data_IF_101934207414
#
_entry.id   IF_101934207414
#
_cell.length_a   1.000
_cell.length_b   1.000
_cell.length_c   1.000
_cell.angle_alpha   90.00
_cell.angle_beta   90.00
_cell.angle_gamma   90.00
#
_symmetry.space_group_name_H-M   'P 1'
#
loop_
_entity.id
_entity.type
_entity.pdbx_description
1 polymer ?
#
# COMPACT_ATOMS: atom_id res chain seq x y z
N UNK A 1 21.00 -2.39 -6.52
CA UNK A 1 20.48 -2.49 -5.05
C UNK A 1 19.54 -3.46 -4.92
N UNK A 2 19.29 -4.28 -3.57
CA UNK A 2 18.82 -5.07 -3.37
C UNK A 2 17.61 -4.71 -3.02
N UNK A 3 16.15 -5.40 -3.50
CA UNK A 3 15.02 -4.53 -3.60
C UNK A 3 14.56 -4.95 -1.88
N UNK A 4 14.79 -4.52 -1.11
CA UNK A 4 14.37 -4.52 0.51
C UNK A 4 14.11 -3.04 0.91
N UNK A 5 14.50 -1.57 -0.15
CA UNK A 5 14.59 -0.31 0.39
C UNK A 5 13.85 0.36 -0.76
N UNK A 6 12.80 1.42 -0.14
CA UNK A 6 12.30 2.36 -1.28
C UNK A 6 12.98 3.57 -0.73
N UNK A 7 12.72 4.81 -1.91
CA UNK A 7 13.02 6.26 -1.43
C UNK A 7 14.72 6.43 -1.17
N UNK A 8 14.92 7.78 -1.48
CA UNK A 8 16.36 8.17 -1.28
C UNK A 8 16.59 9.09 -0.86
N UNK A 9 15.71 9.77 -0.10
CA UNK A 9 15.84 11.10 1.00
C UNK A 9 15.32 10.45 2.03
N UNK A 10 14.55 10.02 2.11
CA UNK A 10 13.23 8.92 3.25
C UNK A 10 13.44 7.50 2.73
N UNK A 11 14.16 7.43 3.27
CA UNK A 11 14.74 5.90 3.00
C UNK A 11 13.97 5.15 4.10
N UNK A 12 13.51 4.24 3.20
CA UNK A 12 12.72 2.41 4.21
C UNK A 12 13.33 1.35 3.89
N UNK A 13 13.81 0.65 5.15
CA UNK A 13 14.21 -0.54 4.40
C UNK A 13 13.66 -1.72 5.45
N UNK A 14 12.63 -2.51 4.89
CA UNK A 14 12.30 -3.52 5.34
C UNK A 14 12.96 -4.99 5.50
N UNK A 15 12.83 -5.43 6.55
CA UNK A 15 13.22 -7.08 7.20
C UNK A 15 12.61 -7.71 7.62
N UNK A 16 12.52 -9.08 7.82
CA UNK A 16 12.12 -10.24 8.59
C UNK A 16 11.23 -11.12 7.96
N UNK A 17 10.04 -12.11 7.82
CA UNK A 17 9.62 -12.88 7.29
C UNK A 17 8.30 -12.80 7.68
N UNK A 18 7.26 -13.54 7.71
CA UNK A 18 5.98 -13.92 7.86
C UNK A 18 5.92 -14.64 9.32
N UNK A 19 6.95 -15.60 9.43
CA UNK A 19 6.45 -17.21 10.37
C UNK A 19 8.36 -16.36 11.03
N UNK A 20 8.74 -15.46 10.78
CA UNK A 20 10.17 -14.95 11.35
C UNK A 20 9.18 -14.84 13.15
N UNK A 21 10.44 -14.52 13.66
CA UNK A 21 10.51 -14.10 15.00
C UNK A 21 10.24 -12.79 15.53
N UNK A 22 10.21 -12.02 13.82
CA UNK A 22 9.71 -10.37 14.14
C UNK A 22 9.63 -9.95 12.46
N UNK A 23 9.30 -8.88 12.31
CA UNK A 23 9.12 -7.91 11.06
C UNK A 23 9.68 -6.47 11.54
N UNK A 24 10.85 -6.04 10.98
CA UNK A 24 11.16 -4.64 11.60
C UNK A 24 11.52 -3.95 10.13
N UNK A 25 11.74 -2.26 10.01
CA UNK A 25 12.24 -1.83 9.24
C UNK A 25 13.18 -0.47 9.78
N UNK A 26 14.06 -0.08 9.09
CA UNK A 26 14.63 1.56 9.40
C UNK A 26 14.36 2.36 8.48
N UNK A 27 13.61 3.37 9.43
CA UNK A 27 13.39 4.95 8.40
C UNK A 27 14.24 5.72 8.61
N UNK A 28 14.99 6.14 7.57
CA UNK A 28 16.33 6.54 7.30
C UNK A 28 15.80 8.29 6.63
N UNK A 29 16.12 9.38 7.27
CA UNK A 29 16.17 10.97 6.28
C UNK A 29 14.79 11.33 7.00
N UNK A 30 14.13 10.64 7.78
CA UNK A 30 12.96 11.40 8.60
C UNK A 30 13.74 13.12 9.88
N UNK A 31 13.21 14.05 9.48
CA UNK A 31 13.52 15.09 9.57
C UNK A 31 13.81 15.37 11.13
N UNK A 32 14.41 16.03 12.15
CA UNK A 32 14.19 16.25 13.83
C UNK A 32 13.32 16.99 13.91
N UNK A 33 12.91 16.67 15.12
CA UNK A 33 11.46 17.76 15.80
C UNK A 33 10.24 17.36 15.57
N UNK A 34 9.93 16.04 15.13
CA UNK A 34 8.43 15.44 14.81
C UNK A 34 7.69 14.57 16.19
N UNK A 35 7.09 15.53 17.06
CA UNK A 35 6.30 14.56 17.94
C UNK A 35 5.96 13.62 17.58
N UNK A 36 6.58 12.25 18.00
CA UNK A 36 5.87 11.13 17.60
C UNK A 36 6.22 9.92 18.81
N UNK A 37 5.08 9.04 18.74
CA UNK A 37 4.90 8.03 19.32
C UNK A 37 4.64 6.51 19.02
N UNK A 38 4.87 5.43 19.64
CA UNK A 38 3.73 4.04 19.29
C UNK A 38 2.38 4.19 18.97
N UNK A 39 1.88 5.29 19.95
CA UNK A 39 0.36 5.57 19.52
C UNK A 39 -0.14 5.99 18.07
N UNK A 40 1.14 7.13 17.70
CA UNK A 40 0.47 7.70 16.17
C UNK A 40 0.81 6.61 15.15
N UNK A 41 1.90 5.90 15.17
CA UNK A 41 2.37 4.96 14.14
C UNK A 41 0.98 3.20 14.13
N UNK A 42 0.49 3.25 15.40
CA UNK A 42 -0.61 2.34 15.88
C UNK A 42 -1.87 2.37 15.39
N UNK A 43 -2.58 3.91 14.89
CA UNK A 43 -3.27 4.10 14.54
C UNK A 43 -4.13 3.51 13.33
N UNK A 44 -2.36 3.90 12.13
CA UNK A 44 -2.59 3.39 11.10
C UNK A 44 -2.28 1.63 11.10
N UNK A 45 -1.77 1.20 12.06
CA UNK A 45 -1.70 -0.19 11.77
C UNK A 45 -2.62 -1.11 12.56
N UNK A 46 -3.77 -0.59 12.95
CA UNK A 46 -4.74 -1.09 13.33
C UNK A 46 -5.64 -1.22 12.43
N UNK A 47 -5.58 -0.17 11.41
CA UNK A 47 -6.32 -0.33 10.56
C UNK A 47 -6.16 -1.52 9.06
N UNK A 48 -4.81 -1.53 9.05
CA UNK A 48 -3.96 -2.64 8.64
C UNK A 48 -4.57 -4.00 9.25
N UNK A 49 -4.17 -4.18 10.30
CA UNK A 49 -4.25 -5.65 10.62
C UNK A 49 -4.61 -6.92 10.60
N UNK A 50 -4.44 -8.60 11.01
CA UNK A 50 -5.51 -9.33 10.78
C UNK A 50 -6.60 -9.13 11.51
N UNK A 51 -7.11 -10.17 11.12
CA UNK A 51 -8.67 -10.14 12.03
C UNK A 51 -9.27 -9.02 12.76
N UNK A 52 -9.07 -7.74 11.93
CA UNK A 52 -9.87 -6.81 12.08
C UNK A 52 -11.50 -6.73 12.12
N UNK A 53 -12.13 -7.60 11.25
CA UNK A 53 -13.56 -7.94 10.98
C UNK A 53 -13.76 -9.54 10.68
N UNK A 54 -15.23 -9.47 10.29
CA UNK A 54 -15.63 -11.25 9.62
C UNK A 54 -15.32 -11.22 8.48
N UNK A 55 -14.77 -10.06 8.03
CA UNK A 55 -14.21 -10.02 6.12
C UNK A 55 -12.92 -10.47 5.92
N UNK A 56 -12.22 -10.77 7.01
CA UNK A 56 -10.71 -10.52 6.34
C UNK A 56 -10.15 -11.70 7.27
N UNK A 57 -8.89 -12.07 7.28
CA UNK A 57 -8.07 -13.20 7.49
C UNK A 57 -8.66 -13.52 9.02
N UNK A 58 -8.78 -15.33 9.95
CA UNK A 58 -8.67 -15.17 11.32
C UNK A 58 -7.44 -15.25 12.12
N UNK A 59 -5.98 -15.31 11.09
CA UNK A 59 -5.34 -15.02 12.13
C UNK A 59 -4.99 -13.34 13.03
N UNK A 60 -4.67 -13.50 14.40
CA UNK A 60 -4.96 -12.32 15.38
C UNK A 60 -3.16 -11.78 15.44
N UNK A 61 -3.42 -10.79 15.12
CA UNK A 61 -1.87 -10.25 15.33
C UNK A 61 -2.26 -8.45 15.81
N UNK A 62 -1.45 -8.53 17.05
CA UNK A 62 -2.27 -7.18 17.74
C UNK A 62 -1.10 -6.07 16.88
N UNK A 63 0.13 -6.14 15.76
CA UNK A 63 0.61 -5.49 15.50
C UNK A 63 1.65 -4.44 15.64
N UNK A 64 1.77 -4.99 17.51
CA UNK A 64 2.32 -3.55 18.14
C UNK A 64 3.57 -3.66 17.76
N UNK A 65 3.78 -2.12 17.52
CA UNK A 65 5.15 -1.44 16.92
C UNK A 65 5.66 -1.05 18.17
N UNK A 66 6.91 -1.13 17.97
CA UNK A 66 8.30 -0.87 19.08
C UNK A 66 9.05 0.18 18.64
N UNK A 67 9.60 1.44 18.97
CA UNK A 67 10.34 2.25 18.65
C UNK A 67 11.44 1.89 18.97
N UNK A 68 12.99 1.34 18.30
CA UNK A 68 13.68 0.98 18.66
C UNK A 68 14.82 2.16 18.91
N UNK A 69 14.61 3.36 18.11
CA UNK A 69 15.77 4.13 17.49
C UNK A 69 15.17 5.35 17.31
N UNK A 70 16.23 6.52 16.68
CA UNK A 70 15.83 7.73 16.36
C UNK A 70 14.74 8.46 17.11
N UNK A 71 14.10 8.64 18.30
CA UNK A 71 13.52 9.09 19.26
C UNK A 71 13.97 9.30 20.15
N UNK A 72 13.71 10.86 20.68
CA UNK A 72 14.66 11.31 22.18
C UNK A 72 13.26 12.10 23.15
N UNK A 73 12.51 11.71 24.08
CA UNK A 73 11.55 12.51 24.52
C UNK A 73 9.94 12.95 23.70
N UNK A 74 10.28 11.71 23.12
CA UNK A 74 8.53 11.83 22.12
C UNK A 74 8.59 12.86 20.72
N UNK A 75 10.21 13.65 20.31
CA UNK A 75 10.92 14.10 19.30
C UNK A 75 11.57 12.85 18.67
N UNK A 76 11.43 12.53 17.05
CA UNK A 76 12.68 12.43 16.22
C UNK A 76 13.87 13.64 16.48
N UNK A 77 15.22 12.72 16.08
CA UNK A 77 16.08 12.80 16.43
C UNK A 77 16.97 13.60 15.52
N UNK A 78 16.60 12.75 13.79
CA UNK A 78 17.54 12.96 12.63
C UNK A 78 18.02 11.97 11.90
N UNK A 79 18.24 10.65 12.90
CA UNK A 79 18.74 9.74 12.88
C UNK A 79 17.65 8.80 12.90
N UNK A 80 18.52 7.41 12.30
CA UNK A 80 17.48 6.66 11.89
C UNK A 80 16.56 6.16 12.79
N UNK A 81 15.34 5.43 12.49
CA UNK A 81 14.21 5.55 13.24
C UNK A 81 14.19 3.64 12.95
N UNK A 82 14.34 2.83 13.82
CA UNK A 82 14.05 1.57 14.01
C UNK A 82 12.71 1.66 14.33
N UNK A 83 12.36 0.32 14.08
CA UNK A 83 10.71 0.04 14.07
C UNK A 83 10.99 -1.73 14.06
N UNK A 84 10.05 -2.46 15.12
CA UNK A 84 9.81 -3.37 15.34
C UNK A 84 8.30 -4.14 15.46
N UNK A 85 8.07 -4.99 15.19
CA UNK A 85 6.82 -5.58 15.27
C UNK A 85 6.65 -6.86 15.53
N UNK A 86 6.81 -8.02 16.54
CA UNK A 86 6.73 -9.00 16.96
C UNK A 86 5.81 -9.86 15.89
N UNK A 87 5.87 -11.25 15.59
CA UNK A 87 4.70 -12.39 15.30
C UNK A 87 4.41 -13.01 16.30
N UNK A 88 3.41 -12.58 16.98
CA UNK A 88 2.21 -13.93 17.81
C UNK A 88 2.13 -15.22 17.99
N UNK A 89 0.68 -15.08 16.79
CA UNK A 89 0.22 -16.24 16.20
C UNK A 89 0.74 -16.40 14.84
N UNK A 90 2.12 -17.08 14.94
CA UNK A 90 2.50 -17.84 13.96
C UNK A 90 2.53 -19.19 13.91
N UNK A 91 1.84 -20.08 12.77
CA UNK A 91 1.52 -21.79 12.89
C UNK A 91 1.90 -22.05 11.80
N UNK A 92 3.39 -22.35 11.71
CA UNK A 92 3.96 -23.12 10.81
C UNK A 92 3.32 -24.90 10.92
N UNK A 93 3.18 -25.37 11.31
CA UNK A 93 2.33 -26.62 10.94
C UNK A 93 1.56 -26.39 10.02
N UNK A 94 0.73 -25.60 9.38
CA UNK A 94 -0.26 -25.23 8.46
C UNK A 94 0.53 -25.43 6.93
N UNK A 95 1.39 -25.34 7.42
CA UNK A 95 2.78 -24.82 5.61
C UNK A 95 2.91 -26.48 5.50
N UNK A 96 3.04 -27.85 6.06
CA UNK A 96 3.49 -28.92 6.00
C UNK A 96 3.39 -29.71 4.60
N UNK A 97 2.17 -29.31 4.10
CA UNK A 97 2.25 -30.00 3.23
C UNK A 97 2.46 -29.21 1.55
N UNK A 98 3.12 -27.85 1.81
CA UNK A 98 3.40 -27.33 1.07
C UNK A 98 4.92 -27.12 0.85
N UNK A 99 5.67 -28.31 1.41
CA UNK A 99 6.87 -28.12 1.55
C UNK A 99 7.77 -28.38 0.39
N UNK A 100 7.15 -29.43 -0.34
CA UNK A 100 7.50 -30.23 -1.36
C UNK A 100 6.73 -29.69 -2.75
N UNK A 101 5.70 -28.89 -3.03
CA UNK A 101 5.34 -28.12 -3.59
C UNK A 101 5.20 -27.17 -3.87
N UNK A 102 4.73 -26.18 -4.82
CA UNK A 102 4.32 -24.85 -5.02
C UNK A 102 2.96 -24.61 -5.10
N UNK A 103 2.69 -23.46 -4.65
CA UNK A 103 0.79 -22.58 -4.46
C UNK A 103 1.16 -22.31 -6.04
N UNK A 104 -0.39 -22.45 -6.92
CA UNK A 104 -0.59 -22.32 -7.97
C UNK A 104 -0.63 -20.50 -7.78
N UNK A 105 0.05 -19.72 -8.76
CA UNK A 105 -0.09 -18.24 -8.65
C UNK A 105 0.11 -18.04 -7.48
N UNK A 106 1.19 -18.18 -6.32
CA UNK A 106 1.87 -18.05 -5.53
C UNK A 106 3.41 -17.44 -5.76
N UNK A 107 4.21 -16.94 -4.90
CA UNK A 107 5.79 -16.78 -5.12
C UNK A 107 6.62 -18.10 -4.76
N UNK A 108 6.31 -18.90 -4.62
CA UNK A 108 6.80 -20.40 -4.12
C UNK A 108 7.63 -20.95 -4.97
N UNK A 109 7.60 -20.70 -6.37
CA UNK A 109 8.02 -21.37 -7.35
C UNK A 109 9.28 -20.50 -7.56
N UNK A 110 8.60 -18.81 -7.93
CA UNK A 110 9.88 -18.01 -8.64
C UNK A 110 10.89 -17.91 -7.27
N UNK A 111 10.50 -17.69 -5.99
CA UNK A 111 11.77 -17.69 -4.55
C UNK A 111 12.21 -18.93 -4.77
N UNK A 112 12.05 -20.00 -4.86
CA UNK A 112 12.97 -21.43 -5.14
C UNK A 112 14.11 -21.70 -6.49
N UNK A 113 13.42 -21.26 -7.34
CA UNK A 113 14.41 -20.63 -9.13
C UNK A 113 15.28 -19.37 -8.53
N UNK A 114 14.60 -18.91 -7.68
CA UNK A 114 15.78 -17.58 -8.04
C UNK A 114 16.63 -17.60 -7.04
N UNK A 115 16.63 -17.62 -5.16
CA UNK A 115 17.61 -18.09 -4.60
C UNK A 115 18.45 -20.02 -4.25
N UNK A 116 17.34 -20.82 -4.58
CA UNK A 116 17.61 -22.20 -4.56
C UNK A 116 17.31 -22.47 -3.14
N UNK A 117 16.84 -21.65 -1.84
CA UNK A 117 16.22 -21.99 -0.89
C UNK A 117 14.77 -21.08 -0.90
N UNK A 118 14.12 -21.76 -0.24
CA UNK A 118 12.63 -21.12 0.23
C UNK A 118 12.26 -21.38 1.61
N UNK A 119 11.66 -20.75 2.32
CA UNK A 119 11.54 -21.14 3.66
C UNK A 119 10.09 -21.38 3.29
N UNK A 120 9.76 -22.46 3.36
CA UNK A 120 8.24 -23.16 3.45
C UNK A 120 6.66 -22.74 3.86
N UNK A 121 7.36 -22.15 5.42
CA UNK A 121 6.34 -21.53 6.40
C UNK A 121 6.11 -20.33 6.12
N UNK A 122 5.00 -20.40 5.57
CA UNK A 122 3.86 -19.42 5.13
C UNK A 122 4.36 -18.77 3.87
N UNK A 123 4.52 -17.68 3.86
CA UNK A 123 5.28 -16.65 2.30
C UNK A 123 6.42 -16.02 2.26
N UNK A 124 7.24 -16.36 3.70
CA UNK A 124 8.24 -15.69 3.88
C UNK A 124 7.84 -14.08 3.37
N UNK A 125 8.87 -13.40 2.81
CA UNK A 125 8.89 -11.88 2.23
C UNK A 125 7.98 -12.10 1.15
N UNK A 126 7.31 -12.90 0.58
CA UNK A 126 6.66 -13.01 -0.41
C UNK A 126 5.24 -12.16 0.46
N UNK A 127 5.09 -12.61 1.70
CA UNK A 127 3.55 -12.74 2.45
C UNK A 127 3.10 -11.21 2.75
N UNK A 128 2.17 -11.23 2.56
CA UNK A 128 1.59 -9.21 2.53
C UNK A 128 1.45 -8.90 4.11
N UNK A 129 1.98 -10.07 5.14
CA UNK A 129 2.41 -9.73 6.94
C UNK A 129 3.73 -8.55 6.62
N UNK A 130 4.26 -8.90 5.37
CA UNK A 130 5.79 -7.59 5.37
C UNK A 130 5.26 -6.03 5.71
N UNK A 131 3.90 -5.86 4.47
CA UNK A 131 3.50 -4.36 4.95
C UNK A 131 3.18 -3.65 5.95
N UNK A 132 2.83 -4.48 7.28
CA UNK A 132 3.13 -3.92 8.58
C UNK A 132 3.74 -2.90 8.49
N UNK A 133 5.18 -3.13 8.62
CA UNK A 133 6.33 -1.92 8.33
C UNK A 133 6.23 -1.15 7.55
N UNK A 134 5.96 -1.60 6.22
CA UNK A 134 5.58 -0.15 5.33
C UNK A 134 4.38 0.68 5.79
N UNK A 135 3.46 0.79 6.45
CA UNK A 135 2.34 1.00 7.29
C UNK A 135 3.27 2.14 8.48
N UNK A 136 3.68 1.32 9.23
CA UNK A 136 4.59 1.87 10.19
C UNK A 136 5.68 3.02 9.53
N UNK A 137 5.91 2.76 8.96
CA UNK A 137 7.05 4.10 8.48
C UNK A 137 5.94 4.66 7.54
N UNK A 138 5.04 4.57 6.54
CA UNK A 138 4.10 5.44 6.39
C UNK A 138 3.66 5.98 7.15
N UNK A 139 3.10 5.63 8.34
CA UNK A 139 2.88 6.31 9.44
C UNK A 139 3.53 8.05 9.71
N UNK A 140 5.05 7.69 9.83
CA UNK A 140 5.75 8.81 10.26
C UNK A 140 5.76 9.67 9.39
N UNK A 141 6.02 9.15 7.62
CA UNK A 141 5.81 10.35 6.67
C UNK A 141 4.35 10.86 6.78
N UNK A 142 2.98 10.48 6.93
CA UNK A 142 1.83 10.68 6.86
C UNK A 142 1.19 11.83 7.96
N UNK A 143 2.28 11.91 9.14
CA UNK A 143 2.19 12.58 10.52
C UNK A 143 2.89 13.92 10.03
N UNK A 144 3.85 13.94 9.26
CA UNK A 144 5.22 14.76 8.89
C UNK A 144 4.68 15.47 7.87
N UNK A 145 3.86 15.07 7.22
CA UNK A 145 3.14 15.63 5.71
C UNK A 145 2.01 16.58 6.02
N UNK A 146 1.45 15.75 7.18
CA UNK A 146 0.22 16.29 7.56
C UNK A 146 0.54 17.64 8.87
N UNK A 147 1.28 17.31 9.76
CA UNK A 147 1.69 18.70 10.40
C UNK A 147 2.52 19.69 9.68
N UNK A 148 3.08 19.49 8.76
CA UNK A 148 4.43 20.18 8.69
C UNK A 148 3.49 21.06 7.10
N UNK A 149 2.69 20.43 6.79
CA UNK A 149 2.20 20.90 5.50
C UNK A 149 0.97 21.01 5.04
N UNK A 150 -0.11 20.57 6.20
CA UNK A 150 -1.43 19.86 5.83
C UNK A 150 -1.94 19.21 5.48
N UNK A 151 -1.00 18.32 4.01
CA UNK A 151 -1.56 17.36 3.61
C UNK A 151 -1.92 15.72 4.16
N UNK A 152 -3.31 16.01 3.67
CA UNK A 152 -4.02 14.28 3.58
C UNK A 152 -4.05 13.30 2.61
N UNK A 153 -3.36 12.17 3.18
CA UNK A 153 -3.19 10.85 2.29
C UNK A 153 -4.71 10.19 3.22
N UNK A 154 -5.83 9.76 2.28
CA UNK A 154 -6.58 8.94 2.35
C UNK A 154 -6.79 7.91 1.35
N UNK A 155 -7.25 7.00 1.28
CA UNK A 155 -7.72 5.82 0.35
C UNK A 155 -8.89 4.97 0.59
N UNK A 156 -9.92 4.59 -0.29
CA UNK A 156 -11.02 3.75 0.09
C UNK A 156 -10.97 2.51 -1.24
N UNK A 157 -11.50 1.78 -0.85
CA UNK A 157 -12.16 0.57 -1.71
C UNK A 157 -13.29 1.02 -2.67
N UNK A 158 -12.77 0.79 -3.70
CA UNK A 158 -13.72 1.63 -5.12
C UNK A 158 -14.34 0.65 -6.04
N UNK A 159 -13.58 -1.00 -5.90
CA UNK A 159 -14.77 -2.15 -6.68
C UNK A 159 -14.17 -3.12 -5.93
N UNK A 160 -15.17 -4.21 -5.82
CA UNK A 160 -14.72 -5.18 -5.33
C UNK A 160 -15.44 -6.86 -6.23
N UNK A 161 -14.76 -6.91 -6.72
CA UNK A 161 -15.35 -7.61 -8.06
C UNK A 161 -16.02 -7.03 -9.15
N UNK A 162 -17.59 -7.63 -9.35
CA UNK A 162 -18.10 -6.85 -10.41
C UNK A 162 -18.71 -5.55 -9.50
N UNK A 163 -18.84 -5.76 -8.20
CA UNK A 163 -19.69 -4.40 -7.61
C UNK A 163 -18.94 -3.08 -7.06
N UNK A 164 -18.89 -2.19 -8.20
CA UNK A 164 -18.36 -0.60 -7.93
C UNK A 164 -19.61 0.38 -6.93
N UNK A 165 -18.34 1.39 -6.63
CA UNK A 165 -19.22 2.37 -6.10
C UNK A 165 -19.67 3.23 -6.98
N UNK A 166 -20.53 4.06 -6.45
CA UNK A 166 -21.21 4.68 -7.59
C UNK A 166 -21.30 6.38 -6.80
N UNK A 167 -20.61 6.49 -5.68
CA UNK A 167 -20.57 7.39 -4.83
C UNK A 167 -19.11 7.98 -4.32
N UNK A 168 -18.68 8.80 -3.53
CA UNK A 168 -17.71 8.47 -2.57
C UNK A 168 -18.16 9.83 -1.65
N UNK A 169 -18.45 9.40 -0.24
CA UNK A 169 -18.63 10.04 0.72
C UNK A 169 -17.40 9.69 1.68
N UNK A 170 -16.63 10.74 2.10
CA UNK A 170 -15.17 10.53 2.89
C UNK A 170 -15.70 10.54 3.98
N UNK A 171 -16.74 10.62 4.59
CA UNK A 171 -17.19 10.40 6.11
C UNK A 171 -17.40 9.03 6.88
N UNK A 172 -17.81 8.17 5.55
CA UNK A 172 -18.47 6.69 5.35
C UNK A 172 -17.12 5.82 5.55
N UNK A 173 -16.29 6.30 4.89
CA UNK A 173 -14.85 4.99 5.04
C UNK A 173 -14.23 4.12 6.13
N UNK A 174 -14.62 5.34 7.28
CA UNK A 174 -13.99 4.59 8.57
C UNK A 174 -15.50 4.08 9.30
N UNK A 175 -16.68 4.15 9.05
CA UNK A 175 -17.60 3.70 9.49
C UNK A 175 -18.30 2.48 8.78
N UNK A 176 -17.60 1.63 8.09
CA UNK A 176 -17.59 -0.13 7.59
C UNK A 176 -16.00 -0.60 7.63
N UNK A 177 -15.98 -2.36 7.63
CA UNK A 177 -15.12 -2.90 7.62
C UNK A 177 -14.91 -2.87 6.38
N UNK A 178 -15.01 -2.09 4.89
CA UNK A 178 -15.12 -2.59 3.92
C UNK A 178 -13.89 -1.25 3.66
N UNK A 179 -14.29 -0.19 4.14
CA UNK A 179 -13.21 1.13 3.82
C UNK A 179 -14.04 1.62 2.54
N UNK A 180 -15.57 1.44 2.24
CA UNK A 180 -16.37 1.70 1.88
C UNK A 180 -16.66 2.51 1.44
N UNK A 181 -16.52 3.90 0.20
CA UNK A 181 -17.33 5.40 0.95
C UNK A 181 -18.70 5.29 0.38
N UNK A 182 -19.30 4.76 -0.23
CA UNK A 182 -20.55 3.97 -0.47
C UNK A 182 -21.58 3.32 0.51
N UNK A 183 -22.18 3.95 1.28
CA UNK A 183 -22.72 3.28 2.34
C UNK A 183 -23.45 1.79 1.49
N UNK A 184 -24.65 2.40 0.22
CA UNK A 184 -25.21 1.95 -0.17
C UNK A 184 -24.74 0.37 -0.69
N UNK A 185 -23.28 0.25 -0.88
CA UNK A 185 -22.90 -1.18 -1.45
C UNK A 185 -22.46 -1.69 -0.27
N UNK A 186 -22.28 -1.52 0.86
CA UNK A 186 -21.64 -2.38 2.22
C UNK A 186 -22.43 -3.49 1.54
N UNK A 187 -23.95 -3.63 1.85
CA UNK A 187 -24.54 -5.02 2.22
C UNK A 187 -23.95 -5.71 0.60
N UNK A 188 -24.16 -5.02 -0.90
CA UNK A 188 -23.36 -6.10 -1.63
C UNK A 188 -22.05 -6.62 -1.61
N UNK A 189 -21.40 -5.90 -0.67
CA UNK A 189 -19.78 -6.24 -0.27
C UNK A 189 -19.72 -7.70 0.48
N UNK A 190 -20.63 -7.38 1.52
CA UNK A 190 -20.72 -8.39 2.38
C UNK A 190 -21.29 -9.90 1.92
N UNK A 191 -22.57 -9.82 0.85
CA UNK A 191 -22.74 -10.78 0.49
C UNK A 191 -21.74 -11.41 -0.41
N UNK A 192 -21.01 -10.30 -1.26
CA UNK A 192 -20.26 -11.25 -1.83
C UNK A 192 -18.83 -12.01 -1.21
N UNK A 193 -18.65 -11.05 -0.04
CA UNK A 193 -17.70 -12.43 1.10
C UNK A 193 -18.14 -13.23 1.43
N UNK A 194 -19.40 -13.20 1.87
CA UNK A 194 -19.87 -14.42 2.31
C UNK A 194 -20.16 -15.56 1.50
N UNK A 195 -20.72 -15.37 0.06
CA UNK A 195 -20.83 -16.57 -1.00
C UNK A 195 -19.19 -16.93 -1.53
N UNK A 196 -18.25 -16.01 -1.42
CA UNK A 196 -16.48 -16.42 -1.74
C UNK A 196 -16.41 -17.88 -0.85
N UNK A 197 -17.00 -16.96 0.26
CA UNK A 197 -16.36 -17.93 1.72
C UNK A 197 -16.96 -19.88 1.79
N UNK A 198 -18.29 -19.44 1.54
CA UNK A 198 -19.35 -20.77 1.38
C UNK A 198 -18.39 -21.45 -0.08
N UNK A 199 -18.19 -20.72 -0.68
CA UNK A 199 -17.35 -21.82 -2.23
C UNK A 199 -15.82 -22.00 -2.24
N UNK A 200 -15.13 -21.55 -1.35
CA UNK A 200 -13.66 -21.35 -0.69
C UNK A 200 -12.73 -20.85 -2.04
N UNK A 201 -13.02 -19.67 -2.42
CA UNK A 201 -12.51 -19.08 -3.26
C UNK A 201 -12.61 -17.51 -2.71
N UNK A 202 -11.93 -16.70 -3.77
CA UNK A 202 -11.55 -15.31 -3.50
C UNK A 202 -11.69 -14.39 -4.70
N UNK A 203 -11.90 -13.11 -4.65
CA UNK A 203 -12.00 -12.27 -5.35
C UNK A 203 -10.92 -10.72 -5.25
N UNK A 204 -10.42 -10.03 -6.55
CA UNK A 204 -9.84 -9.31 -6.85
C UNK A 204 -10.45 -7.65 -6.28
N UNK A 205 -10.19 -6.67 -6.41
CA UNK A 205 -10.41 -5.24 -5.90
C UNK A 205 -10.06 -4.43 -6.62
N UNK A 206 -10.19 -3.13 -6.29
CA UNK A 206 -9.87 -1.54 -7.10
C UNK A 206 -9.97 -1.04 -5.68
N UNK A 207 -8.89 0.22 -5.31
CA UNK A 207 -8.58 1.02 -4.37
C UNK A 207 -7.92 2.33 -5.12
N UNK A 208 -8.57 3.32 -4.72
CA UNK A 208 -8.26 4.55 -5.11
C UNK A 208 -7.86 5.33 -3.80
N UNK A 209 -6.49 6.26 -4.20
CA UNK A 209 -5.54 6.64 -3.09
C UNK A 209 -5.41 7.59 -3.44
N UNK A 210 -6.41 9.19 -2.64
CA UNK A 210 -5.95 10.25 -2.62
C UNK A 210 -5.10 11.38 -1.83
N UNK A 211 -4.20 12.21 -2.46
CA UNK A 211 -3.66 13.22 -1.21
C UNK A 211 -4.28 14.53 -1.69
N UNK A 212 -4.20 15.29 -0.67
CA UNK A 212 -4.66 16.36 -0.80
C UNK A 212 -3.92 17.75 -0.19
N UNK A 213 -4.42 18.85 -0.56
CA UNK A 213 -3.27 19.83 -0.02
C UNK A 213 -1.53 19.51 -0.55
N UNK A 214 -1.36 19.19 -1.19
CA UNK A 214 -0.21 18.74 -2.11
C UNK A 214 0.62 20.01 -2.50
N UNK A 215 2.01 20.22 -1.93
CA UNK A 215 2.69 21.02 -2.24
C UNK A 215 3.06 21.38 -4.02
N UNK A 216 2.86 22.56 -4.45
CA UNK A 216 3.34 22.19 -6.22
C UNK A 216 4.92 21.82 -6.21
N UNK A 217 5.51 21.33 -7.54
CA UNK A 217 6.79 20.96 -7.50
C UNK A 217 7.21 19.95 -6.82
N UNK A 218 6.50 18.72 -6.72
CA UNK A 218 7.40 17.38 -6.15
C UNK A 218 7.56 16.60 -7.32
N UNK A 219 8.20 16.03 -7.55
CA UNK A 219 8.28 15.12 -9.03
C UNK A 219 10.04 15.82 -9.70
N UNK A 220 10.61 14.91 -10.02
CA UNK A 220 11.81 15.51 -10.80
C UNK A 220 11.86 15.11 -12.12
N UNK A 221 12.22 16.21 -13.62
CA UNK A 221 12.19 15.49 -14.49
C UNK A 221 13.83 14.52 -14.68
N UNK A 222 13.53 13.50 -15.65
CA UNK A 222 13.12 13.09 -16.39
C UNK A 222 12.69 11.62 -15.56
N UNK A 223 13.70 10.83 -14.96
CA UNK A 223 12.97 9.14 -14.78
C UNK A 223 12.56 9.52 -13.49
N UNK A 224 12.85 10.18 -12.79
CA UNK A 224 12.47 10.10 -11.35
C UNK A 224 10.99 11.32 -11.31
N UNK A 225 10.73 11.11 -12.08
CA UNK A 225 8.50 11.60 -12.52
C UNK A 225 7.67 10.95 -10.81
N UNK A 226 7.38 12.04 -10.26
CA UNK A 226 6.69 11.36 -9.40
C UNK A 226 5.67 10.85 -9.78
N UNK A 227 4.46 10.41 -10.77
CA UNK A 227 4.11 9.74 -11.49
C UNK A 227 4.45 8.16 -11.25
N UNK A 228 6.14 8.09 -12.08
CA UNK A 228 6.63 6.99 -12.14
C UNK A 228 6.78 6.23 -10.96
N UNK A 229 7.39 7.05 -9.43
CA UNK A 229 7.75 6.79 -8.61
C UNK A 229 6.77 6.29 -7.63
N UNK A 230 5.20 6.59 -7.66
CA UNK A 230 4.02 6.50 -7.26
C UNK A 230 3.75 5.31 -7.50
N UNK A 231 3.48 5.19 -9.12
CA UNK A 231 3.26 3.71 -10.10
C UNK A 231 4.68 2.62 -9.42
N UNK A 232 5.58 2.83 -9.41
CA UNK A 232 6.71 1.76 -8.54
C UNK A 232 6.52 1.15 -7.15
N UNK A 233 6.08 2.67 -5.97
CA UNK A 233 5.63 2.35 -5.11
C UNK A 233 4.38 1.68 -4.96
N UNK A 234 3.36 2.00 -5.42
CA UNK A 234 2.47 0.96 -5.55
C UNK A 234 2.56 -0.45 -6.26
N UNK A 235 2.79 -0.59 -7.17
CA UNK A 235 2.89 -1.79 -7.81
C UNK A 235 4.06 -2.94 -7.06
N UNK A 236 4.57 -2.35 -5.97
CA UNK A 236 5.26 -3.10 -5.33
C UNK A 236 4.67 -3.97 -4.28
N UNK A 237 2.98 -3.30 -3.73
CA UNK A 237 2.29 -3.84 -3.23
C UNK A 237 1.79 -5.13 -3.24
N UNK A 238 1.86 -6.11 -2.62
CA UNK A 238 1.36 -7.81 -3.05
C UNK A 238 -0.31 -7.35 -3.57
N UNK A 239 0.39 -8.56 -4.17
CA UNK A 239 -1.30 -8.84 -5.32
C UNK A 239 -1.60 -7.88 -5.99
N UNK A 240 -0.98 -6.35 -6.24
CA UNK A 240 -1.18 -5.27 -7.27
C UNK A 240 -0.63 -6.08 -8.62
N UNK A 241 -1.47 -5.55 -9.39
CA UNK A 241 -1.17 -6.03 -11.00
C UNK A 241 -1.39 -4.60 -12.32
N UNK A 242 -2.27 -3.46 -11.60
CA UNK A 242 -2.05 -2.63 -12.00
C UNK A 242 -2.69 -1.12 -11.76
N UNK A 243 -1.61 -0.10 -12.03
CA UNK A 243 -1.78 1.36 -11.42
C UNK A 243 -2.16 2.17 -12.20
N UNK A 244 -2.60 3.26 -11.90
CA UNK A 244 -3.67 4.33 -12.68
C UNK A 244 -3.31 5.96 -12.24
N UNK A 245 -2.77 6.80 -13.00
CA UNK A 245 -2.26 8.21 -12.30
C UNK A 245 -3.88 8.53 -13.03
N UNK A 246 -4.65 9.42 -12.48
CA UNK A 246 -5.48 10.23 -12.87
C UNK A 246 -7.02 9.18 -13.40
N UNK A 247 -7.19 9.75 -14.76
CA UNK A 247 -7.96 8.79 -15.23
C UNK A 247 -7.28 7.63 -16.01
N UNK A 248 -6.03 7.58 -16.17
CA UNK A 248 -5.34 6.49 -16.00
C UNK A 248 -5.60 5.91 -17.42
N UNK A 249 -5.93 4.20 -17.87
CA UNK A 249 -6.17 3.93 -19.48
C UNK A 249 -7.55 4.34 -19.99
N UNK A 250 -8.18 5.35 -19.16
CA UNK A 250 -9.54 6.00 -20.16
C UNK A 250 -9.05 7.10 -20.88
N UNK A 251 -8.13 7.51 -20.71
CA UNK A 251 -7.15 8.74 -21.48
C UNK A 251 -7.25 8.54 -22.92
N UNK A 252 -7.61 7.29 -23.23
CA UNK A 252 -7.48 6.62 -24.97
C UNK A 252 -8.67 6.91 -25.26
N UNK A 253 -9.73 7.00 -24.89
CA UNK A 253 -10.66 7.66 -25.24
C UNK A 253 -11.29 8.99 -25.37
N UNK A 254 -10.41 9.80 -24.71
CA UNK A 254 -10.32 11.32 -24.68
C UNK A 254 -9.92 12.06 -25.59
N UNK A 255 -10.41 13.21 -26.21
CA UNK A 255 -9.51 14.27 -27.37
C UNK A 255 -9.01 14.82 -26.48
N UNK A 256 -7.50 15.41 -26.91
CA UNK A 256 -5.98 16.16 -26.18
C UNK A 256 -7.25 17.57 -25.87
N UNK A 257 -8.20 18.30 -26.49
CA UNK A 257 -9.20 18.94 -25.91
C UNK A 257 -10.08 18.86 -24.71
N UNK A 258 -10.32 17.31 -24.45
CA UNK A 258 -11.30 17.06 -23.10
C UNK A 258 -10.09 16.83 -21.78
N UNK A 259 -9.06 16.20 -22.46
CA UNK A 259 -8.17 15.79 -21.64
C UNK A 259 -7.35 16.83 -20.94
N UNK A 260 -7.09 18.17 -21.61
CA UNK A 260 -6.26 18.90 -20.90
C UNK A 260 -7.07 20.07 -19.41
N UNK A 261 -6.22 19.96 -18.78
CA UNK A 261 -6.84 20.21 -17.71
C UNK A 261 -6.21 22.18 -17.64
N UNK A 262 -7.40 22.40 -18.08
CA UNK A 262 -7.25 24.55 -18.10
C UNK A 262 -7.24 25.25 -16.97
N UNK A 263 -6.17 25.67 -17.33
CA UNK A 263 -5.78 27.02 -16.27
C UNK A 263 -6.60 28.11 -16.60
N UNK A 264 -6.85 28.76 -15.20
CA UNK A 264 -7.63 29.95 -15.09
C UNK A 264 -6.86 30.68 -14.00
N UNK A 265 -7.11 32.07 -13.48
CA UNK A 265 -6.64 32.72 -11.94
C UNK A 265 -7.50 32.24 -10.80
N UNK A 266 -8.58 31.34 -11.34
CA UNK A 266 -9.10 30.54 -10.24
C UNK A 266 -8.39 29.64 -9.74
N UNK A 267 -7.80 28.68 -11.04
CA UNK A 267 -6.88 27.50 -10.65
C UNK A 267 -7.44 26.48 -11.93
N UNK A 268 -7.55 25.53 -11.55
CA UNK A 268 -7.82 24.24 -12.80
C UNK A 268 -8.80 23.79 -12.84
N UNK A 269 -9.50 23.78 -14.44
CA UNK A 269 -10.87 23.55 -14.46
C UNK A 269 -11.01 22.26 -14.51
N UNK A 270 -10.07 21.19 -14.28
CA UNK A 270 -10.43 19.38 -14.09
C UNK A 270 -9.62 19.37 -13.70
N UNK A 271 -9.16 17.74 -13.42
CA UNK A 271 -7.61 16.84 -12.54
C UNK A 271 -7.37 15.63 -13.92
N UNK A 272 -7.69 15.67 -15.02
CA UNK A 272 -7.47 14.65 -15.69
C UNK A 272 -6.27 13.66 -15.74
N UNK A 273 -5.37 14.48 -15.41
CA UNK A 273 -3.80 14.46 -14.86
C UNK A 273 -3.44 13.67 -13.60
N UNK A 274 -4.32 13.88 -13.01
CA UNK A 274 -4.10 13.11 -11.50
C UNK A 274 -3.27 14.22 -10.64
N UNK A 275 -3.11 15.37 -10.75
CA UNK A 275 -2.71 16.44 -10.11
C UNK A 275 -1.13 16.57 -10.27
N UNK A 276 -0.86 15.80 -11.43
CA UNK A 276 0.88 15.57 -11.95
C UNK A 276 1.28 15.86 -13.60
N UNK A 277 1.66 16.82 -13.51
CA UNK A 277 2.50 17.54 -15.06
C UNK A 277 3.58 17.69 -15.40
N UNK A 278 4.41 16.91 -16.34
CA UNK A 278 5.49 16.29 -16.76
C UNK A 278 6.48 15.66 -15.54
N UNK A 279 5.49 14.50 -14.38
CA UNK A 279 5.97 14.40 -13.84
C UNK A 279 6.71 15.30 -11.80
N UNK A 280 5.77 16.47 -12.35
CA UNK A 280 6.06 17.18 -11.24
C UNK A 280 4.25 17.56 -10.82
N UNK A 281 3.67 17.55 -9.32
CA UNK A 281 3.15 18.12 -8.27
C UNK A 281 2.29 19.58 -8.80
N UNK A 282 1.18 19.94 -9.65
CA UNK A 282 0.32 20.52 -9.72
C UNK A 282 0.27 21.98 -8.52
N UNK A 283 -0.11 21.07 -7.47
CA UNK A 283 -0.86 21.56 -6.46
C UNK A 283 -2.66 21.01 -6.14
N UNK A 284 -2.71 20.51 -6.97
CA UNK A 284 -4.05 19.90 -7.29
C UNK A 284 -3.89 18.19 -6.22
N UNK A 285 -5.27 17.74 -5.86
CA UNK A 285 -5.28 16.19 -5.55
C UNK A 285 -4.08 15.17 -6.21
N UNK A 286 -3.54 14.83 -5.87
CA UNK A 286 -2.62 13.45 -6.74
C UNK A 286 -3.57 12.08 -6.63
N UNK A 287 -3.90 11.79 -7.50
CA UNK A 287 -5.47 10.65 -7.53
C UNK A 287 -4.64 9.45 -8.35
N UNK A 288 -4.55 8.10 -7.59
CA UNK A 288 -3.95 7.16 -7.97
C UNK A 288 -4.97 5.95 -8.10
N UNK A 289 -5.18 5.07 -8.55
CA UNK A 289 -5.72 3.87 -8.88
C UNK A 289 -5.11 2.56 -8.60
N UNK A 290 -5.58 1.34 -7.60
CA UNK A 290 -4.47 0.05 -7.87
C UNK A 290 -5.74 -1.33 -8.15
N UNK A 291 -4.96 -1.88 -9.02
CA UNK A 291 -5.62 -3.44 -9.24
C UNK A 291 -5.23 -4.51 -8.58
N UNK A 292 -6.15 -4.96 -7.47
CA UNK A 292 -5.06 -6.25 -6.79
C UNK A 292 -5.92 -7.20 -7.57
N UNK A 293 -4.88 -7.94 -7.61
CA UNK A 293 -5.67 -9.48 -8.22
C UNK A 293 -5.96 -10.38 -6.64
N UNK A 294 -7.24 -11.49 -7.45
CA UNK A 294 -7.58 -12.83 -6.12
C UNK A 294 -6.26 -13.07 -5.39
N UNK A 295 -6.52 -13.87 -4.24
CA UNK A 295 -5.32 -14.33 -3.29
C UNK A 295 -5.87 -15.62 -3.96
N UNK A 296 -4.17 -16.16 -4.18
CA UNK A 296 -4.33 -17.56 -4.75
C UNK A 296 -4.02 -18.57 -4.05
N UNK A 297 -4.54 -18.45 -2.56
CA UNK A 297 -4.57 -19.30 -1.22
C UNK A 297 -5.99 -19.89 -0.91
N UNK A 298 -6.17 -20.85 -1.73
CA UNK A 298 -7.94 -20.62 -1.81
C UNK A 298 -7.89 -22.51 -1.53
N UNK A 299 -9.18 -22.74 -0.74
CA UNK A 299 -9.34 -24.39 -1.17
C UNK A 299 -9.59 -24.97 -1.77
N UNK A 300 -10.31 -24.10 -3.33
CA UNK A 300 -10.70 -24.87 -4.73
C UNK A 300 -9.31 -25.65 -4.92
N UNK A 301 -9.21 -27.01 -4.92
CA UNK A 301 -8.33 -27.83 -5.70
C UNK A 301 -7.27 -26.85 -6.90
N UNK A 302 -6.25 -26.86 -7.16
CA UNK A 302 -5.67 -26.65 -8.18
C UNK A 302 -4.27 -27.29 -8.41
N UNK A 303 -4.03 -27.60 -9.70
CA UNK A 303 -2.92 -28.23 -11.06
C UNK A 303 -1.89 -27.88 -10.31
N UNK A 304 -0.37 -28.17 -9.93
CA UNK A 304 0.86 -27.38 -9.60
C UNK A 304 1.86 -28.68 -10.18
N UNK A 305 2.78 -28.74 -9.68
CA UNK A 305 4.08 -29.65 -9.52
C UNK A 305 4.59 -29.78 -8.12
N UNK A 306 5.44 -30.82 -7.60
CA UNK A 306 6.21 -30.98 -6.49
C UNK A 306 7.84 -30.45 -7.15
N UNK A 307 8.52 -30.12 -6.11
CA UNK A 307 9.95 -30.11 -6.43
C UNK A 307 10.53 -30.55 -7.03
N UNK A 308 10.34 -32.15 -7.25
CA UNK A 308 10.98 -32.93 -8.49
C UNK A 308 10.43 -32.69 -9.99
N UNK A 309 9.45 -31.71 -10.31
CA UNK A 309 8.86 -31.31 -11.37
C UNK A 309 7.87 -32.24 -11.67
N UNK A 310 7.07 -33.42 -10.76
CA UNK A 310 6.28 -33.99 -10.93
C UNK A 310 4.65 -33.48 -10.68
N UNK A 311 3.34 -33.98 -11.61
CA UNK A 311 2.27 -33.02 -11.26
C UNK A 311 1.73 -33.49 -10.47
N UNK A 312 0.86 -32.74 -10.03
CA UNK A 312 0.03 -32.58 -8.71
C UNK A 312 -0.88 -32.37 -8.33
N UNK A 313 -1.95 -32.16 -7.42
CA UNK A 313 -2.97 -31.07 -6.93
C UNK A 313 -2.52 -30.67 -5.37
N UNK A 314 -2.85 -29.28 -5.26
CA UNK A 314 -2.80 -28.57 -3.81
C UNK A 314 -4.37 -28.17 -3.87
N UNK A 315 -4.22 -28.02 -2.46
CA UNK A 315 -5.52 -27.67 -1.90
C UNK A 315 -5.08 -26.69 -0.90
N UNK A 316 -4.59 -25.27 -0.96
CA UNK A 316 -4.26 -24.68 0.16
C UNK A 316 -5.13 -24.28 1.23
N UNK A 317 -4.70 -25.17 2.40
CA UNK A 317 -5.18 -24.93 3.75
C UNK A 317 -4.52 -23.69 4.03
N UNK A 318 -5.59 -22.85 5.06
CA UNK A 318 -4.68 -21.89 6.06
C UNK A 318 -5.82 -21.18 5.92
N UNK A 319 -5.48 -19.80 6.65
CA UNK A 319 -6.49 -18.74 6.63
C UNK A 319 -6.08 -17.34 5.96
N UNK A 320 -6.65 -17.49 5.24
CA UNK A 320 -6.49 -16.21 3.89
C UNK A 320 -7.55 -15.13 3.96
N UNK A 321 -7.67 -13.95 3.53
CA UNK A 321 -8.43 -13.16 3.44
C UNK A 321 -8.73 -13.41 1.32
N UNK A 322 -10.15 -13.56 2.18
CA UNK A 322 -10.91 -13.87 0.82
C UNK A 322 -11.09 -12.79 -0.65
N UNK A 323 -10.87 -10.97 -0.07
CA UNK A 323 -10.51 -9.99 -0.44
C UNK A 323 -9.12 -9.43 0.34
N UNK A 324 -8.10 -9.44 -0.44
CA UNK A 324 -7.03 -8.63 0.23
C UNK A 324 -6.89 -7.30 -0.46
N UNK A 325 -8.04 -6.72 -1.07
CA UNK A 325 -8.07 -5.25 -0.91
C UNK A 325 -8.51 -4.41 0.48
N UNK A 326 -9.84 -5.07 1.05
CA UNK A 326 -9.66 -4.51 2.22
C UNK A 326 -8.26 -3.96 3.19
N UNK A 327 -7.52 -5.07 3.08
CA UNK A 327 -6.55 -4.97 4.09
C UNK A 327 -5.61 -4.03 3.43
N UNK A 328 -5.25 -3.77 1.87
CA UNK A 328 -4.70 -2.75 0.97
C UNK A 328 -4.90 -1.54 1.23
N UNK A 329 -6.15 -0.90 1.36
CA UNK A 329 -6.50 0.12 1.48
C UNK A 329 -5.27 1.45 2.56
N UNK A 330 -5.12 1.04 3.91
CA UNK A 330 -3.82 1.35 4.42
C UNK A 330 -2.35 1.83 3.77
N UNK A 331 -1.99 0.06 3.25
CA UNK A 331 -0.97 0.57 2.80
C UNK A 331 -0.93 1.29 1.80
N UNK A 332 -1.85 1.23 0.54
CA UNK A 332 -1.67 2.23 -0.48
C UNK A 332 -1.67 3.88 0.32
N UNK A 333 -2.32 4.40 1.02
CA UNK A 333 -2.08 5.61 1.59
C UNK A 333 -0.48 5.57 2.25
N UNK A 334 0.11 4.26 3.05
CA UNK A 334 1.37 4.60 3.45
C UNK A 334 2.81 4.77 2.18
N UNK A 335 2.52 3.84 1.23
CA UNK A 335 3.21 3.82 0.28
C UNK A 335 3.19 5.46 -0.55
N UNK A 336 1.75 5.88 -0.90
CA UNK A 336 1.64 7.30 -1.36
C UNK A 336 2.84 7.86 -0.61
N UNK A 337 2.17 8.14 0.65
CA UNK A 337 2.92 8.77 1.88
C UNK A 337 4.41 8.69 1.73
N UNK A 338 5.28 7.51 1.65
CA UNK A 338 6.69 7.19 1.74
C UNK A 338 7.15 8.57 0.37
N UNK A 339 6.57 7.62 -0.56
CA UNK A 339 7.13 8.64 -1.88
C UNK A 339 6.90 10.24 -1.76
N UNK A 340 5.77 10.53 -1.82
CA UNK A 340 5.54 12.67 -0.95
C UNK A 340 6.72 12.93 -0.22
N UNK A 341 6.77 12.01 0.77
CA UNK A 341 7.90 12.16 1.62
C UNK A 341 9.16 12.24 1.21
N UNK A 342 9.61 11.27 0.73
CA UNK A 342 11.06 11.34 -0.14
C UNK A 342 10.69 12.43 -1.40
N UNK A 343 10.04 12.23 -2.19
CA UNK A 343 10.21 14.19 -3.10
C UNK A 343 10.18 15.42 -2.42
N UNK A 344 9.70 15.43 -1.18
CA UNK A 344 9.38 16.93 -0.51
C UNK A 344 10.73 16.90 0.07
N UNK A 345 11.54 16.05 0.93
CA UNK A 345 12.44 16.45 0.75
C UNK A 345 13.89 16.65 -0.26
N UNK A 346 13.88 16.21 -1.38
CA UNK A 346 14.43 16.32 -2.27
C UNK A 346 14.27 17.80 -2.96
N UNK A 347 13.06 18.13 -3.08
CA UNK A 347 12.24 19.70 -3.28
C UNK A 347 12.90 20.45 -2.15
N UNK A 348 12.82 20.33 -1.42
CA UNK A 348 13.43 20.86 0.09
C UNK A 348 14.98 21.12 -0.21
N UNK A 349 15.96 20.15 -0.50
CA UNK A 349 17.25 19.77 -0.53
C UNK A 349 17.75 20.94 -1.79
N UNK A 350 16.96 21.19 -2.86
CA UNK A 350 17.18 21.35 -4.17
C UNK A 350 16.70 22.90 -4.85
N UNK A 351 15.01 23.01 -4.13
CA UNK A 351 14.89 23.88 -4.38
C UNK A 351 14.16 25.26 -3.26
N UNK A 352 14.44 25.28 -2.31
CA UNK A 352 14.14 25.62 -1.26
C UNK A 352 14.17 27.31 -1.28
N UNK A 353 14.56 27.79 -2.44
CA UNK A 353 14.71 29.41 -2.55
C UNK A 353 14.08 30.13 -3.79
N UNK A 354 13.04 28.65 -4.79
CA UNK A 354 12.84 29.46 -5.33
C UNK A 354 11.73 29.98 -5.25
N UNK A 355 11.21 31.29 -6.14
CA UNK A 355 10.44 31.91 -6.16
C UNK A 355 10.09 32.57 -7.40
N UNK A 356 8.82 32.55 -8.06
CA UNK A 356 8.04 32.63 -8.98
C UNK A 356 7.62 34.37 -9.22
N UNK A 357 7.01 35.21 -10.63
CA UNK A 357 6.35 35.87 -10.08
C UNK A 357 4.55 35.40 -10.57
N UNK A 358 4.66 34.52 -10.66
CA UNK A 358 3.34 33.88 -11.27
C UNK A 358 2.38 33.45 -9.40
N UNK A 359 1.49 34.24 -9.52
CA UNK A 359 0.59 33.57 -8.47
C UNK A 359 0.38 32.16 -8.14
N UNK A 360 0.23 31.82 -6.83
CA UNK A 360 0.20 30.40 -7.05
C UNK A 360 -1.59 30.33 -7.27
N UNK A 361 -2.16 29.47 -7.73
CA UNK A 361 -3.37 29.37 -8.27
C UNK A 361 -4.10 27.72 -7.14
#
# INVERSE_FOLDING_TARGET
MAGNSIGQHFRVTTFGESHGIALGCIVDGCPPGLEITEADLQTDLDRRRPGTSRYTTQRREPDEVKILSGVFEGQTTGTSIGLMIENTDQRSKDYSDIKDKFRPGHADYTYHQKYGVRDYRGGGRSSARETAMRVAAGAIAKKYLKDEFGVEIRAYLSQMGDVSIDKVDWNEIENNAFFCPDADKVEAFDQLIRDLKKEGDSIGAKIQVVATNVPVGLGEPVFDRLDADIAHALMSINAVKGVEIGDGFDVVNQKGSEHRDTLSPEGFGSNHAGGILGGISTGQEIVANIALKPTSSITVPGETITKEGEPTQLITKGRHDPCVGIRAVPIAEAMLAIVMMDHLLRHRGQNHGVQTETPKI
#
